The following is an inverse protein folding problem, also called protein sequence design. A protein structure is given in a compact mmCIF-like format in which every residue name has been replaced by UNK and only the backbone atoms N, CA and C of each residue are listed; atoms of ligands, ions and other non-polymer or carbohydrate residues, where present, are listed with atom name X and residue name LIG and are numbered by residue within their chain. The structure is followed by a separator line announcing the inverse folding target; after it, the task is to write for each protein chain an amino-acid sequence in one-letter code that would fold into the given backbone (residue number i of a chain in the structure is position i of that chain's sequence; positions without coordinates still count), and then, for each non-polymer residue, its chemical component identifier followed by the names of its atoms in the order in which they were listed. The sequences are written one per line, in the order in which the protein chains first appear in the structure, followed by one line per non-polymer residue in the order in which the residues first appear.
data_IF_931914150369
#
_entry.id   IF_931914150369
#
_cell.length_a   1.000
_cell.length_b   1.000
_cell.length_c   1.000
_cell.angle_alpha   90.00
_cell.angle_beta   90.00
_cell.angle_gamma   90.00
#
_symmetry.space_group_name_H-M   'P 1'
#
loop_
_entity.id
_entity.type
_entity.pdbx_description
1 polymer ?
#
# COMPACT_ATOMS: atom_id res chain seq x y z
N UNK A 1 -3.97 20.05 12.42
CA UNK A 1 -4.24 19.23 11.64
C UNK A 1 -5.25 18.54 11.29
N UNK A 2 -6.10 18.25 10.32
CA UNK A 2 -7.25 17.76 10.57
C UNK A 2 -7.58 16.33 10.60
N UNK A 3 -8.89 16.01 11.22
CA UNK A 3 -8.92 14.37 11.30
C UNK A 3 -8.71 13.47 10.19
N UNK A 4 -9.63 14.26 9.55
CA UNK A 4 -9.09 13.20 8.05
C UNK A 4 -7.61 12.79 8.00
N UNK A 5 -7.06 13.69 8.32
CA UNK A 5 -5.17 13.12 7.37
C UNK A 5 -5.22 11.73 8.24
N UNK A 6 -5.12 12.16 9.98
CA UNK A 6 -4.78 11.79 10.64
C UNK A 6 -5.16 9.78 11.25
N UNK A 7 -6.73 10.13 10.48
CA UNK A 7 -7.63 8.49 10.51
C UNK A 7 -7.25 7.60 8.85
N UNK A 8 -6.31 8.51 8.33
CA UNK A 8 -5.58 7.77 6.76
C UNK A 8 -4.68 6.81 7.13
N UNK A 9 -4.07 6.08 8.30
CA UNK A 9 -3.41 5.53 8.56
C UNK A 9 -3.33 5.12 10.62
N UNK A 10 -4.51 5.03 10.31
CA UNK A 10 -5.07 4.62 11.95
C UNK A 10 -6.20 3.74 11.88
N UNK A 11 -5.80 2.43 12.16
CA UNK A 11 -7.21 1.72 12.20
C UNK A 11 -8.48 2.18 12.30
N UNK A 12 -9.48 2.07 11.04
CA UNK A 12 -10.37 2.44 11.81
C UNK A 12 -11.82 1.51 11.48
N UNK A 13 -11.16 0.21 11.05
CA UNK A 13 -12.08 -0.99 10.42
C UNK A 13 -11.00 -2.64 10.61
N UNK A 14 -11.05 -3.75 11.10
CA UNK A 14 -10.63 -4.47 11.04
C UNK A 14 -11.69 -5.65 10.48
N UNK A 15 -11.42 -6.41 9.42
CA UNK A 15 -12.00 -8.07 9.18
C UNK A 15 -10.55 -9.14 8.78
N UNK A 16 -11.00 -10.09 9.74
CA UNK A 16 -9.53 -10.71 9.26
C UNK A 16 -8.12 -10.46 9.69
N UNK A 17 -7.01 -10.27 8.72
CA UNK A 17 -5.89 -9.77 8.84
C UNK A 17 -5.99 -8.87 8.03
N UNK A 18 -7.43 -8.01 7.59
CA UNK A 18 -6.97 -7.04 6.92
C UNK A 18 -7.29 -5.86 7.50
N UNK A 19 -6.63 -4.77 7.90
CA UNK A 19 -6.90 -3.58 8.54
C UNK A 19 -6.86 -2.34 7.74
N UNK A 20 -8.28 -1.34 8.40
CA UNK A 20 -8.19 -0.45 7.07
C UNK A 20 -8.08 0.78 7.83
N UNK A 21 -7.74 2.18 7.35
CA UNK A 21 -8.04 3.19 7.56
C UNK A 21 -9.03 4.07 7.22
N UNK A 22 -8.88 5.34 7.46
CA UNK A 22 -9.65 6.09 6.48
C UNK A 22 -9.47 6.62 4.99
N UNK A 23 -10.61 5.50 4.06
CA UNK A 23 -9.80 4.65 2.22
C UNK A 23 -8.49 4.37 2.55
N UNK A 24 -7.89 3.86 3.33
CA UNK A 24 -6.42 3.44 2.86
C UNK A 24 -6.40 1.74 3.62
N UNK A 25 -5.62 0.68 2.93
CA UNK A 25 -5.07 -0.39 3.39
C UNK A 25 -4.37 -0.21 4.49
N UNK A 26 -4.22 -1.59 5.27
CA UNK A 26 -3.38 -1.45 6.20
C UNK A 26 -2.83 -3.05 5.94
N UNK A 27 -1.38 -3.24 5.45
CA UNK A 27 -0.92 -4.63 5.53
C UNK A 27 -0.36 -4.95 6.31
N UNK A 28 -0.32 -5.92 6.99
CA UNK A 28 0.79 -6.76 8.20
C UNK A 28 1.52 -7.99 7.50
N UNK A 29 2.52 -7.64 6.95
CA UNK A 29 3.09 -8.84 6.02
C UNK A 29 3.40 -9.77 7.42
N UNK A 30 4.27 -11.28 6.97
CA UNK A 30 4.43 -12.45 7.75
C UNK A 30 5.52 -12.25 8.41
N UNK A 31 6.78 -11.27 8.14
CA UNK A 31 7.78 -10.73 8.93
C UNK A 31 7.38 -9.50 9.81
N UNK A 32 6.34 -8.98 9.92
CA UNK A 32 5.94 -7.99 11.00
C UNK A 32 6.16 -6.68 10.23
N UNK A 33 6.32 -6.00 9.17
CA UNK A 33 6.21 -5.22 8.22
C UNK A 33 4.69 -4.73 8.04
N UNK A 34 4.78 -3.57 8.26
CA UNK A 34 3.71 -3.04 7.95
C UNK A 34 3.85 -1.64 7.19
N UNK A 35 2.64 -2.22 6.11
CA UNK A 35 2.58 -1.32 5.06
C UNK A 35 0.97 -0.38 4.89
N UNK A 36 1.02 0.90 5.05
CA UNK A 36 -0.25 1.46 4.36
C UNK A 36 -0.40 1.96 3.06
N UNK A 37 -1.20 1.52 2.62
CA UNK A 37 -1.16 1.66 0.91
C UNK A 37 -2.38 1.45 0.47
N UNK A 38 -3.01 1.81 -1.05
CA UNK A 38 -4.10 2.54 -1.67
C UNK A 38 -3.63 2.26 -3.44
N UNK A 39 -4.34 0.86 -3.91
CA UNK A 39 -4.15 0.66 -5.68
C UNK A 39 -5.44 1.79 -6.07
N UNK A 40 -5.40 1.45 -7.06
CA UNK A 40 -6.29 2.37 -8.00
C UNK A 40 -6.11 1.84 -9.73
N UNK A 41 -6.91 1.72 -10.08
CA UNK A 41 -7.24 1.04 -11.26
C UNK A 41 -8.40 1.79 -11.95
N UNK A 42 -8.61 2.16 -13.26
CA UNK A 42 -9.08 2.65 -14.66
C UNK A 42 -9.30 1.62 -15.24
N UNK A 43 -10.23 1.43 -16.89
CA UNK A 43 -9.92 0.72 -18.23
C UNK A 43 -8.79 1.13 -18.68
N UNK A 44 -7.98 0.25 -18.87
CA UNK A 44 -6.26 0.42 -19.41
C UNK A 44 -5.28 1.15 -18.24
N UNK A 45 -5.62 1.03 -17.17
CA UNK A 45 -4.43 1.99 -16.30
C UNK A 45 -4.62 1.13 -15.18
N UNK A 46 -3.31 0.71 -13.92
CA UNK A 46 -3.43 0.57 -12.98
C UNK A 46 -2.41 1.42 -11.82
N UNK A 47 -2.81 1.63 -10.54
CA UNK A 47 -1.80 2.41 -10.14
C UNK A 47 -1.31 1.80 -7.93
N UNK A 48 -0.29 2.02 -7.83
CA UNK A 48 0.04 1.64 -6.69
C UNK A 48 0.73 2.54 -5.87
N UNK A 49 0.25 3.20 -4.36
CA UNK A 49 0.98 3.77 -3.22
C UNK A 49 1.18 3.13 -2.16
N UNK A 50 2.21 3.29 -2.02
CA UNK A 50 2.31 2.28 -0.25
C UNK A 50 3.68 3.14 0.45
N UNK A 51 3.61 3.37 1.90
CA UNK A 51 4.19 3.33 2.96
C UNK A 51 4.77 2.48 3.92
N UNK A 52 6.52 2.59 4.01
CA UNK A 52 6.61 1.77 5.49
C UNK A 52 7.06 2.94 6.05
N UNK A 53 6.42 2.82 7.34
CA UNK A 53 6.64 4.34 7.77
C UNK A 53 7.85 3.45 8.79
N UNK A 54 8.04 2.71 9.41
CA UNK A 54 9.57 1.94 10.08
C UNK A 54 11.02 2.28 9.34
N UNK A 55 10.44 2.06 8.40
CA UNK A 55 11.81 1.76 7.63
C UNK A 55 11.81 3.37 6.81
N UNK A 56 11.01 4.24 7.03
CA UNK A 56 10.45 5.24 6.29
C UNK A 56 10.73 5.42 4.88
N UNK A 57 10.26 4.01 3.57
CA UNK A 57 10.62 4.26 2.43
C UNK A 57 8.99 4.10 2.11
N UNK A 58 9.12 4.70 1.03
CA UNK A 58 7.55 4.90 -0.09
C UNK A 58 7.98 4.45 -1.48
N UNK A 59 6.74 3.92 -1.82
CA UNK A 59 7.22 3.36 -3.16
C UNK A 59 5.65 3.84 -4.12
N UNK A 60 5.92 4.49 -4.98
CA UNK A 60 4.64 4.98 -6.42
C UNK A 60 4.55 3.44 -7.62
N UNK A 61 3.65 3.34 -7.34
CA UNK A 61 4.15 2.31 -9.19
C UNK A 61 2.56 3.00 -10.33
N UNK A 62 2.96 3.30 -11.23
CA UNK A 62 1.79 4.02 -12.43
C UNK A 62 1.98 3.01 -13.36
N UNK A 63 1.02 2.70 -13.81
CA UNK A 63 0.80 1.83 -15.30
C UNK A 63 0.32 1.97 -16.16
N UNK A 64 0.55 2.16 -17.19
CA UNK A 64 -0.71 2.00 -18.47
C UNK A 64 -1.39 0.86 -19.25
N UNK A 65 -0.96 0.01 -18.40
CA UNK A 65 -1.70 -0.95 -18.66
C UNK A 65 -2.10 -1.90 -17.46
N UNK A 66 -3.56 -3.02 -17.80
CA UNK A 66 -4.44 -3.11 -16.67
C UNK A 66 -5.76 -2.75 -16.29
N UNK A 67 -6.63 -3.25 -15.61
CA UNK A 67 -7.85 -3.13 -15.46
C UNK A 67 -8.51 -3.56 -14.64
N UNK A 68 -9.54 -2.40 -13.63
CA UNK A 68 -9.82 -2.88 -12.39
C UNK A 68 -10.55 -3.89 -12.18
N UNK A 69 -11.46 -4.37 -13.53
CA UNK A 69 -12.24 -5.51 -13.10
C UNK A 69 -11.26 -6.47 -13.30
N UNK A 70 -10.27 -6.65 -13.38
CA UNK A 70 -9.62 -8.03 -14.22
C UNK A 70 -8.84 -8.83 -13.37
N UNK A 71 -9.41 -8.65 -12.38
CA UNK A 71 -8.54 -9.40 -11.07
C UNK A 71 -7.22 -9.73 -11.20
N UNK A 72 -6.41 -8.70 -11.54
CA UNK A 72 -4.97 -8.54 -12.01
C UNK A 72 -4.56 -7.61 -10.66
N UNK A 73 -3.97 -8.27 -9.72
CA UNK A 73 -3.03 -7.68 -9.11
C UNK A 73 -1.29 -7.94 -9.38
N UNK A 74 -0.77 -7.56 -10.31
CA UNK A 74 0.50 -7.91 -10.31
C UNK A 74 1.24 -6.88 -10.05
N UNK A 75 0.76 -5.23 -10.24
CA UNK A 75 1.30 -3.87 -9.72
C UNK A 75 1.09 -3.55 -8.51
N UNK A 76 0.05 -4.51 -7.80
CA UNK A 76 0.34 -4.14 -5.91
C UNK A 76 1.19 -5.10 -5.52
N UNK A 77 1.34 -6.48 -6.60
CA UNK A 77 2.25 -7.31 -5.57
C UNK A 77 3.31 -7.12 -5.94
N UNK A 78 4.20 -6.30 -7.03
CA UNK A 78 5.63 -5.37 -7.04
C UNK A 78 5.79 -4.55 -6.73
N UNK A 79 4.76 -3.95 -5.99
CA UNK A 79 4.93 -2.75 -5.22
C UNK A 79 5.10 -2.75 -3.85
N UNK A 80 4.59 -4.30 -3.28
CA UNK A 80 5.00 -4.82 -1.84
C UNK A 80 6.30 -4.93 -2.07
N UNK A 81 6.84 -6.03 -3.08
CA UNK A 81 7.52 -6.55 -3.07
C UNK A 81 9.36 -5.55 -3.07
N UNK A 82 8.45 -4.66 -3.97
CA UNK A 82 10.30 -3.20 -4.02
C UNK A 82 9.92 -2.63 -2.34
N UNK A 83 8.79 -2.22 -2.17
CA UNK A 83 8.88 -2.44 -0.47
C UNK A 83 9.28 -2.68 0.48
N UNK A 84 9.18 -4.42 0.66
CA UNK A 84 10.34 -5.51 1.39
C UNK A 84 11.19 -5.45 1.20
N UNK A 85 11.61 -5.00 -0.16
CA UNK A 85 13.26 -4.57 -0.31
C UNK A 85 14.02 -3.43 0.11
N UNK A 86 13.03 -2.35 0.22
CA UNK A 86 13.38 -1.04 -0.03
C UNK A 86 13.76 -0.93 1.64
N UNK A 87 13.07 -1.74 2.30
CA UNK A 87 13.39 -2.11 4.14
C UNK A 87 14.56 -2.50 4.23
N UNK A 88 15.36 -3.48 3.45
CA UNK A 88 16.74 -3.62 4.16
C UNK A 88 17.90 -2.23 3.18
N UNK A 89 17.15 -1.10 2.91
CA UNK A 89 18.25 -0.30 2.74
C UNK A 89 18.98 0.49 3.83
N UNK A 90 19.61 1.07 4.42
CA UNK A 90 19.95 1.55 5.36
C UNK A 90 19.77 3.50 5.03
N UNK A 91 18.79 4.01 6.22
CA UNK A 91 19.04 5.66 5.98
C UNK A 91 20.53 6.37 6.26
N UNK A 92 21.22 5.79 5.91
CA UNK A 92 22.86 6.53 6.75
C UNK A 92 23.05 7.91 5.82
#
# INVERSE_FOLDING_TARGET
MTKAITRSHQQQFQNGIESLGLAWQIITLPEGQEIYCHNGGTGGYKSFIGFDKKHQTGVVILSNYGDAMANDFSVDAMAVQILKHAAKIPLN
#
